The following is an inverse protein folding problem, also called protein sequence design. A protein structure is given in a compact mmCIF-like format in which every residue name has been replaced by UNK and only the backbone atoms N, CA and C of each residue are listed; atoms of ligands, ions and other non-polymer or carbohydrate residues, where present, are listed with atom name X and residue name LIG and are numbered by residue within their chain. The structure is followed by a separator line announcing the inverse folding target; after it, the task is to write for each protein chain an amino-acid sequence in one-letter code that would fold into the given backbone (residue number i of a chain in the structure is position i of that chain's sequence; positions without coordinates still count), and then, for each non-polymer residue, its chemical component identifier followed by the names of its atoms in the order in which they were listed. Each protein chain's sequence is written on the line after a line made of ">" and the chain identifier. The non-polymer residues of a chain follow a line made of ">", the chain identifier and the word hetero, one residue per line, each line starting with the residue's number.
data_IF_810550222941
#
_entry.id   IF_810550222941
#
_cell.length_a   1.000
_cell.length_b   1.000
_cell.length_c   1.000
_cell.angle_alpha   90.00
_cell.angle_beta   90.00
_cell.angle_gamma   90.00
#
_symmetry.space_group_name_H-M   'P 1'
#
loop_
_entity.id
_entity.type
_entity.pdbx_description
1 polymer ?
#
# COMPACT_ATOMS: atom_id res chain seq x y z
N UNK A 1 -25.23 -18.91 14.24
CA UNK A 1 -24.00 -18.71 13.65
C UNK A 1 -23.00 -18.19 15.30
N UNK A 2 -22.52 -19.90 15.44
CA UNK A 2 -21.88 -19.36 17.07
C UNK A 2 -20.07 -19.26 16.74
N UNK A 3 -19.80 -17.47 17.55
CA UNK A 3 -18.63 -16.87 17.70
C UNK A 3 -17.95 -17.64 18.59
N UNK A 4 -16.99 -17.71 18.35
CA UNK A 4 -16.23 -18.55 19.56
C UNK A 4 -16.36 -17.76 20.70
N UNK A 5 -16.72 -16.39 20.98
CA UNK A 5 -17.09 -15.74 22.33
C UNK A 5 -18.25 -16.58 22.92
N UNK A 6 -19.41 -17.30 22.09
CA UNK A 6 -20.44 -17.40 22.50
C UNK A 6 -20.38 -19.47 22.51
N UNK A 7 -19.24 -19.83 22.15
CA UNK A 7 -18.75 -21.43 22.96
C UNK A 7 -19.22 -21.53 24.26
N UNK A 8 -18.49 -20.96 25.47
CA UNK A 8 -18.69 -20.80 26.84
C UNK A 8 -20.15 -20.92 27.00
N UNK A 9 -21.02 -20.07 27.09
CA UNK A 9 -22.48 -20.03 26.99
C UNK A 9 -23.20 -21.06 26.81
N UNK A 10 -22.83 -21.31 25.14
CA UNK A 10 -23.34 -22.91 24.88
C UNK A 10 -22.88 -23.89 25.82
N UNK A 11 -21.74 -24.30 26.05
CA UNK A 11 -21.17 -25.52 27.24
C UNK A 11 -22.43 -25.05 28.18
N UNK A 12 -22.40 -23.99 28.82
CA UNK A 12 -23.22 -23.84 30.28
C UNK A 12 -24.73 -24.34 30.02
N UNK A 13 -25.03 -23.86 28.49
CA UNK A 13 -26.55 -24.33 28.47
C UNK A 13 -26.43 -25.99 28.42
N UNK A 14 -25.44 -26.64 27.76
CA UNK A 14 -25.84 -27.71 27.33
C UNK A 14 -25.59 -28.79 28.90
N UNK A 15 -25.14 -28.11 29.36
CA UNK A 15 -24.53 -28.24 31.14
C UNK A 15 -26.02 -28.27 31.53
N UNK A 16 -26.58 -27.24 31.80
CA UNK A 16 -27.74 -27.01 32.58
C UNK A 16 -28.71 -28.10 32.12
N UNK A 17 -29.03 -28.09 31.01
CA UNK A 17 -29.99 -28.89 30.32
C UNK A 17 -29.59 -30.56 30.91
N UNK A 18 -28.47 -30.96 31.13
CA UNK A 18 -28.04 -31.78 31.29
C UNK A 18 -28.24 -32.31 32.81
N UNK A 19 -27.96 -31.73 33.35
CA UNK A 19 -28.38 -30.99 34.88
C UNK A 19 -29.98 -31.39 35.09
N UNK A 20 -30.74 -30.82 34.24
CA UNK A 20 -31.75 -30.74 34.35
C UNK A 20 -32.72 -32.41 33.44
N UNK A 21 -32.16 -32.74 32.76
CA UNK A 21 -32.70 -34.37 32.71
C UNK A 21 -32.11 -35.43 33.67
N UNK A 22 -30.95 -35.22 34.58
CA UNK A 22 -30.68 -35.88 35.60
C UNK A 22 -31.84 -35.39 36.26
N UNK A 23 -32.48 -34.73 36.94
CA UNK A 23 -33.08 -34.23 38.51
C UNK A 23 -34.52 -34.67 37.48
N UNK A 24 -34.84 -34.56 36.29
CA UNK A 24 -36.33 -35.25 35.82
C UNK A 24 -36.15 -36.61 35.65
N UNK A 25 -35.00 -37.39 35.62
CA UNK A 25 -34.96 -39.11 35.87
C UNK A 25 -34.43 -39.49 37.09
N UNK A 26 -34.20 -38.97 38.04
CA UNK A 26 -33.09 -39.38 39.02
C UNK A 26 -33.92 -38.24 40.14
N UNK A 27 -35.19 -37.45 40.44
CA UNK A 27 -35.66 -36.78 41.30
C UNK A 27 -36.50 -37.74 42.72
N UNK A 28 -36.50 -38.74 42.12
CA UNK A 28 -36.82 -39.94 43.52
C UNK A 28 -36.91 -40.96 43.72
N UNK A 29 -34.48 -40.82 43.93
CA UNK A 29 -34.14 -41.80 44.35
C UNK A 29 -32.77 -41.13 44.59
N UNK A 30 -32.21 -41.48 45.62
CA UNK A 30 -30.82 -40.89 45.63
C UNK A 30 -29.64 -41.64 44.22
N UNK A 31 -30.14 -43.03 43.83
CA UNK A 31 -29.51 -42.87 42.33
C UNK A 31 -30.74 -44.37 42.25
N UNK A 32 -30.50 -44.30 40.56
CA UNK A 32 -31.88 -45.15 40.01
C UNK A 32 -31.00 -46.36 39.51
N UNK A 33 -31.93 -47.29 40.37
CA UNK A 33 -31.90 -48.58 40.46
C UNK A 33 -32.63 -49.35 38.73
N UNK A 34 -33.45 -48.52 38.27
CA UNK A 34 -33.78 -48.87 36.51
C UNK A 34 -32.40 -48.79 35.88
N UNK A 35 -32.07 -49.48 35.29
CA UNK A 35 -30.60 -49.53 34.21
C UNK A 35 -31.23 -48.47 32.82
N UNK A 36 -32.71 -48.61 32.39
CA UNK A 36 -33.37 -47.58 31.52
C UNK A 36 -33.25 -46.29 31.78
N UNK A 37 -32.83 -45.87 33.24
CA UNK A 37 -32.98 -43.92 33.23
C UNK A 37 -31.34 -44.00 33.40
N UNK A 38 -30.28 -44.76 33.51
CA UNK A 38 -28.94 -44.59 33.20
C UNK A 38 -28.53 -44.53 31.55
N UNK A 39 -29.75 -45.24 30.58
CA UNK A 39 -29.43 -45.81 29.56
C UNK A 39 -30.00 -44.20 28.44
N UNK A 40 -31.08 -43.84 29.09
CA UNK A 40 -31.87 -42.55 28.90
C UNK A 40 -30.72 -40.99 28.96
N UNK A 41 -29.93 -41.39 30.45
CA UNK A 41 -29.10 -39.80 30.65
C UNK A 41 -27.78 -39.84 29.82
N UNK A 42 -27.62 -41.41 29.64
CA UNK A 42 -26.21 -41.49 28.76
C UNK A 42 -26.40 -41.04 27.66
N UNK A 43 -27.62 -41.40 26.77
CA UNK A 43 -27.78 -40.93 25.55
C UNK A 43 -27.94 -39.08 25.29
N UNK A 44 -28.42 -38.44 26.50
CA UNK A 44 -28.69 -37.09 26.23
C UNK A 44 -27.09 -36.36 26.32
N UNK A 45 -26.45 -37.15 27.30
CA UNK A 45 -25.02 -36.73 27.41
C UNK A 45 -24.25 -37.16 26.34
N UNK A 46 -24.43 -37.82 25.48
CA UNK A 46 -23.66 -38.43 24.19
C UNK A 46 -23.89 -37.32 22.93
N UNK A 47 -25.66 -36.70 22.98
CA UNK A 47 -26.02 -35.76 22.16
C UNK A 47 -25.21 -34.49 22.23
N UNK A 48 -25.20 -34.33 23.83
CA UNK A 48 -24.77 -33.17 24.03
C UNK A 48 -23.21 -32.93 23.82
N UNK A 49 -22.35 -33.99 24.27
CA UNK A 49 -21.01 -33.52 23.83
C UNK A 49 -20.89 -34.13 22.46
N UNK A 50 -21.56 -34.46 21.44
CA UNK A 50 -21.40 -34.60 20.02
C UNK A 50 -21.76 -33.38 19.66
N UNK A 51 -22.77 -32.77 19.53
CA UNK A 51 -23.08 -31.13 19.13
C UNK A 51 -21.87 -30.11 19.84
N UNK A 52 -21.14 -30.18 20.91
CA UNK A 52 -19.75 -29.65 20.98
C UNK A 52 -18.70 -30.03 20.37
N UNK A 53 -18.94 -31.10 20.02
CA UNK A 53 -17.58 -31.55 18.70
C UNK A 53 -18.04 -31.15 17.73
N UNK A 54 -18.92 -31.02 16.75
CA UNK A 54 -19.39 -30.77 15.90
C UNK A 54 -19.15 -29.37 15.59
N UNK A 55 -19.69 -28.18 16.76
CA UNK A 55 -19.19 -27.11 16.49
C UNK A 55 -18.13 -26.81 16.80
N UNK A 56 -16.90 -27.31 17.32
CA UNK A 56 -15.77 -27.34 17.36
C UNK A 56 -14.85 -27.92 16.36
N UNK A 57 -15.45 -28.56 15.58
CA UNK A 57 -14.82 -28.86 15.03
C UNK A 57 -15.18 -28.10 13.09
N UNK A 58 -16.54 -27.33 13.37
CA UNK A 58 -17.13 -26.50 12.33
C UNK A 58 -15.88 -24.99 12.60
N UNK A 59 -15.95 -24.55 13.96
CA UNK A 59 -15.01 -23.82 14.24
C UNK A 59 -13.38 -23.91 13.43
N UNK A 60 -13.08 -24.84 14.23
CA UNK A 60 -11.78 -25.38 13.63
C UNK A 60 -11.73 -25.12 11.91
N UNK A 61 -12.30 -25.91 11.45
CA UNK A 61 -12.91 -26.19 10.19
C UNK A 61 -12.71 -24.92 9.36
N UNK A 62 -13.42 -23.66 9.58
CA UNK A 62 -13.79 -21.91 9.72
C UNK A 62 -12.41 -21.40 9.42
N UNK A 63 -11.32 -21.33 10.44
CA UNK A 63 -9.96 -20.88 11.29
C UNK A 63 -9.09 -21.34 9.79
N UNK A 64 -9.17 -22.65 9.70
CA UNK A 64 -8.12 -23.28 9.21
C UNK A 64 -8.46 -23.11 6.98
N UNK A 65 -10.11 -22.62 7.10
CA UNK A 65 -10.09 -22.04 5.74
C UNK A 65 -9.60 -20.53 5.78
N UNK A 66 -9.88 -19.84 6.60
CA UNK A 66 -9.17 -18.33 6.46
C UNK A 66 -7.80 -18.50 6.69
N UNK A 67 -7.12 -19.26 7.31
CA UNK A 67 -5.47 -19.83 6.87
C UNK A 67 -5.45 -20.10 5.97
N UNK A 68 -6.07 -21.35 5.13
CA UNK A 68 -5.23 -21.62 3.99
C UNK A 68 -5.90 -20.48 3.14
N UNK A 69 -6.69 -19.37 3.55
CA UNK A 69 -6.97 -18.36 1.83
C UNK A 69 -5.78 -17.23 2.05
N UNK A 70 -5.30 -17.35 3.26
CA UNK A 70 -4.56 -16.22 3.37
C UNK A 70 -2.31 -16.92 3.14
N UNK A 71 -2.87 -18.00 3.22
CA UNK A 71 -1.32 -18.71 3.19
C UNK A 71 -1.23 -18.92 1.38
N UNK A 72 -2.57 -18.99 0.70
CA UNK A 72 -2.83 -19.06 -0.92
C UNK A 72 -2.21 -17.80 -1.79
N UNK A 73 -3.04 -17.16 -1.08
CA UNK A 73 -2.47 -15.27 -0.91
C UNK A 73 -0.78 -15.20 -0.97
N UNK A 74 -0.37 -15.34 -0.04
CA UNK A 74 0.76 -14.83 0.49
C UNK A 74 2.01 -16.02 -0.93
N UNK A 75 1.30 -16.85 -1.19
CA UNK A 75 2.04 -18.10 -2.32
C UNK A 75 1.96 -17.20 -3.55
N UNK A 76 1.06 -17.08 -3.81
CA UNK A 76 0.35 -16.33 -5.23
C UNK A 76 1.34 -14.71 -5.21
N UNK A 77 1.17 -14.21 -4.01
CA UNK A 77 1.74 -12.76 -3.91
C UNK A 77 3.58 -12.70 -4.14
N UNK A 78 4.32 -13.60 -3.60
CA UNK A 78 5.79 -13.97 -3.51
C UNK A 78 5.66 -14.61 -4.83
N UNK A 79 4.97 -15.67 -5.25
CA UNK A 79 5.34 -15.87 -6.80
C UNK A 79 5.27 -14.52 -8.04
N UNK A 80 4.15 -13.69 -7.63
CA UNK A 80 3.84 -12.55 -8.62
C UNK A 80 5.27 -11.20 -8.62
N UNK A 81 5.89 -11.29 -6.71
CA UNK A 81 6.95 -10.93 -6.32
C UNK A 81 7.93 -11.15 -7.45
N UNK A 82 8.30 -12.24 -7.27
CA UNK A 82 9.65 -13.04 -7.96
C UNK A 82 9.67 -12.99 -9.30
N UNK A 83 8.43 -12.82 -10.06
CA UNK A 83 8.32 -12.69 -11.72
C UNK A 83 8.19 -11.10 -11.87
N UNK A 84 7.74 -10.25 -10.99
CA UNK A 84 8.27 -8.94 -11.12
C UNK A 84 9.53 -8.57 -11.04
N UNK A 85 10.38 -9.12 -10.33
CA UNK A 85 11.90 -9.24 -10.17
C UNK A 85 12.57 -9.95 -10.98
N UNK A 86 12.17 -10.62 -11.51
CA UNK A 86 12.88 -11.39 -12.86
C UNK A 86 12.99 -10.34 -13.94
N UNK A 87 11.43 -10.16 -14.31
CA UNK A 87 10.83 -9.16 -15.21
C UNK A 87 11.72 -7.86 -15.63
N UNK A 88 11.56 -6.71 -14.25
CA UNK A 88 12.68 -5.85 -13.66
C UNK A 88 14.07 -5.84 -14.28
N UNK A 89 14.70 -6.92 -13.51
CA UNK A 89 16.47 -7.37 -13.95
C UNK A 89 16.30 -7.44 -15.24
N UNK A 90 15.58 -8.29 -15.69
CA UNK A 90 15.98 -8.34 -17.13
C UNK A 90 15.98 -6.69 -18.23
N UNK A 91 15.12 -6.23 -17.94
CA UNK A 91 14.77 -4.62 -18.59
C UNK A 91 15.18 -3.62 -17.55
N UNK A 92 15.85 -3.37 -16.52
CA UNK A 92 16.75 -2.63 -15.77
C UNK A 92 17.36 -1.60 -16.29
N UNK A 93 18.35 -2.22 -17.20
CA UNK A 93 19.19 -1.43 -17.92
C UNK A 93 17.95 0.15 -18.92
N UNK A 94 16.66 -0.84 -19.67
CA UNK A 94 16.13 0.12 -20.74
C UNK A 94 15.14 0.75 -19.51
N UNK A 95 14.79 0.56 -18.73
CA UNK A 95 14.61 1.33 -17.57
C UNK A 95 15.36 2.75 -16.76
N UNK A 96 16.55 2.58 -16.43
CA UNK A 96 17.43 3.54 -15.99
C UNK A 96 17.79 4.01 -16.82
N UNK A 97 18.08 4.03 -19.15
CA UNK A 97 18.17 4.44 -19.29
C UNK A 97 17.19 5.76 -19.63
N UNK A 98 15.75 5.39 -19.89
CA UNK A 98 14.88 6.18 -19.92
C UNK A 98 14.44 7.09 -18.37
N UNK A 99 14.69 6.37 -17.50
CA UNK A 99 14.75 7.26 -16.41
C UNK A 99 15.87 8.82 -16.39
N UNK A 100 16.88 7.90 -17.02
CA UNK A 100 17.87 9.41 -17.02
C UNK A 100 17.50 10.29 -17.96
N UNK A 101 16.47 10.33 -19.13
CA UNK A 101 16.27 10.83 -19.98
C UNK A 101 14.91 12.05 -19.22
N UNK A 102 14.54 11.68 -18.37
CA UNK A 102 13.39 12.36 -17.92
C UNK A 102 13.94 13.03 -16.19
N UNK A 103 15.26 12.41 -15.77
CA UNK A 103 15.81 13.02 -14.49
C UNK A 103 16.33 14.07 -15.01
N UNK A 104 17.15 14.12 -16.69
CA UNK A 104 18.17 15.51 -16.99
C UNK A 104 17.15 16.88 -17.34
N UNK A 105 15.92 16.67 -17.32
CA UNK A 105 14.89 17.52 -18.02
C UNK A 105 14.43 18.33 -16.39
N UNK A 106 14.18 17.56 -15.53
CA UNK A 106 14.07 17.67 -14.12
C UNK A 106 15.12 18.64 -13.12
N UNK A 107 16.28 18.62 -13.61
CA UNK A 107 17.15 18.71 -12.80
C UNK A 107 16.91 20.10 -12.17
N UNK A 108 16.55 21.27 -13.17
CA UNK A 108 16.08 22.53 -13.13
C UNK A 108 14.97 22.02 -11.79
N UNK A 109 14.77 22.77 -10.79
CA UNK A 109 13.71 22.99 -9.87
C UNK A 109 12.04 23.75 -11.35
N UNK A 110 11.29 23.04 -11.07
CA UNK A 110 10.19 24.07 -11.26
C UNK A 110 10.11 24.59 -10.67
N UNK A 111 10.79 26.24 -11.30
CA UNK A 111 10.71 27.68 -10.47
C UNK A 111 9.08 28.22 -10.20
N UNK A 112 9.02 29.08 -9.35
CA UNK A 112 8.00 29.59 -9.11
C UNK A 112 7.03 29.64 -10.29
N UNK A 113 6.77 28.98 -11.01
CA UNK A 113 5.98 28.74 -12.69
C UNK A 113 4.57 28.78 -11.61
N UNK A 114 3.94 30.15 -11.13
CA UNK A 114 2.61 30.41 -11.56
C UNK A 114 1.77 29.67 -12.42
N UNK A 115 0.72 29.52 -11.90
CA UNK A 115 -0.78 28.67 -12.49
C UNK A 115 -0.71 26.91 -12.94
N UNK A 116 0.48 26.22 -12.44
CA UNK A 116 0.12 24.75 -12.55
C UNK A 116 -0.96 24.36 -12.04
N UNK A 117 -1.82 23.26 -12.28
CA UNK A 117 -3.10 22.63 -11.68
C UNK A 117 -2.37 20.94 -11.52
N UNK A 118 -2.86 20.48 -10.06
CA UNK A 118 -2.46 18.92 -10.02
C UNK A 118 -2.70 18.25 -11.25
N UNK A 119 -3.87 18.51 -12.28
CA UNK A 119 -4.10 17.94 -13.68
C UNK A 119 -2.63 18.26 -14.20
N UNK A 120 -2.65 19.65 -14.69
CA UNK A 120 -1.76 19.54 -15.87
C UNK A 120 -0.74 19.20 -15.53
N UNK A 121 -0.14 18.89 -14.07
CA UNK A 121 1.29 18.54 -13.89
C UNK A 121 1.31 16.74 -14.52
N UNK A 122 0.41 15.87 -13.36
CA UNK A 122 -0.10 14.79 -14.02
C UNK A 122 -0.39 14.64 -15.64
N UNK A 123 -0.32 15.34 -16.59
CA UNK A 123 -0.77 15.42 -17.73
C UNK A 123 0.87 15.53 -18.58
N UNK A 124 1.49 16.51 -17.68
CA UNK A 124 3.03 16.37 -18.08
C UNK A 124 3.95 15.61 -18.08
N UNK A 125 3.45 14.68 -16.33
CA UNK A 125 4.48 13.48 -16.12
C UNK A 125 4.31 12.35 -17.56
N UNK A 126 2.98 12.33 -18.03
CA UNK A 126 2.40 11.30 -18.67
C UNK A 126 3.17 11.76 -20.53
N UNK A 127 3.46 12.57 -20.54
CA UNK A 127 3.74 13.22 -22.39
C UNK A 127 5.60 12.72 -22.16
N UNK A 128 5.86 13.31 -20.49
CA UNK A 128 7.33 12.92 -20.27
C UNK A 128 7.35 11.17 -20.79
N UNK A 129 7.15 10.22 -20.09
CA UNK A 129 6.31 9.23 -20.15
C UNK A 129 6.81 8.87 -21.57
N UNK A 130 6.40 9.05 -22.58
CA UNK A 130 5.96 8.82 -23.90
C UNK A 130 7.08 9.54 -24.66
N UNK A 131 8.07 10.30 -24.07
CA UNK A 131 8.77 11.05 -24.88
C UNK A 131 10.19 10.23 -24.66
N UNK A 132 10.26 9.67 -23.18
CA UNK A 132 11.17 8.85 -22.87
C UNK A 132 11.02 7.79 -23.56
N UNK A 133 10.44 6.91 -23.23
CA UNK A 133 10.32 5.50 -23.76
C UNK A 133 9.93 5.17 -25.27
N UNK A 134 9.91 6.09 -26.17
CA UNK A 134 9.57 6.50 -27.21
C UNK A 134 10.06 5.21 -28.41
N UNK A 135 10.84 4.67 -28.09
CA UNK A 135 11.88 3.09 -29.09
C UNK A 135 11.48 2.26 -28.08
N UNK A 136 11.44 2.21 -26.98
CA UNK A 136 11.34 1.19 -26.15
C UNK A 136 10.31 0.71 -25.13
N UNK A 137 8.98 1.28 -25.90
CA UNK A 137 7.53 1.81 -24.93
C UNK A 137 7.09 0.64 -24.88
N UNK A 138 7.10 -0.47 -25.65
CA UNK A 138 6.46 -2.30 -25.36
C UNK A 138 7.18 -2.49 -24.16
N UNK A 139 8.51 -2.76 -24.20
CA UNK A 139 9.21 -3.42 -22.89
C UNK A 139 8.80 -2.76 -21.47
N UNK A 140 9.18 -1.32 -21.68
CA UNK A 140 8.70 -0.46 -20.75
C UNK A 140 7.15 -0.93 -19.92
N UNK A 141 6.43 -0.51 -21.02
CA UNK A 141 4.89 -0.81 -20.47
C UNK A 141 5.02 -2.34 -20.34
N UNK A 142 5.56 -3.13 -21.19
CA UNK A 142 5.03 -4.80 -20.16
C UNK A 142 5.13 -4.96 -18.79
N UNK A 143 6.95 -4.04 -18.50
CA UNK A 143 7.03 -4.35 -16.92
C UNK A 143 6.41 -3.44 -16.27
N UNK A 144 5.61 -2.49 -16.32
CA UNK A 144 4.65 -1.35 -15.75
C UNK A 144 3.68 -2.25 -15.51
N UNK A 145 3.12 -2.58 -16.42
CA UNK A 145 1.44 -3.16 -16.33
C UNK A 145 1.61 -4.54 -15.52
N UNK A 146 2.84 -5.22 -15.35
CA UNK A 146 2.53 -6.25 -14.60
C UNK A 146 2.90 -5.83 -13.22
N UNK A 147 3.75 -4.76 -13.14
CA UNK A 147 3.64 -4.03 -11.68
C UNK A 147 2.34 -3.74 -11.58
N UNK A 148 1.76 -2.50 -12.31
CA UNK A 148 0.28 -2.63 -11.71
C UNK A 148 -0.60 -3.49 -11.39
N UNK A 149 -0.71 -4.40 -11.86
CA UNK A 149 -1.92 -5.54 -11.98
C UNK A 149 -1.36 -6.39 -10.73
N UNK A 150 0.33 -6.36 -9.84
CA UNK A 150 0.50 -6.88 -8.43
C UNK A 150 -0.10 -5.62 -7.79
N UNK A 151 0.18 -4.56 -8.05
CA UNK A 151 0.23 -3.62 -6.97
C UNK A 151 -1.87 -3.56 -6.73
N UNK A 152 -2.40 -3.83 -7.82
CA UNK A 152 -3.95 -3.69 -7.61
C UNK A 152 -4.09 -5.08 -7.10
N UNK A 153 -3.58 -6.21 -7.36
CA UNK A 153 -4.19 -7.58 -6.46
C UNK A 153 -3.78 -7.72 -4.74
N UNK A 154 -3.03 -6.77 -4.61
CA UNK A 154 -2.71 -6.02 -2.99
C UNK A 154 -4.15 -5.49 -2.31
N UNK A 155 -4.23 -4.12 -3.04
CA UNK A 155 -5.16 -3.54 -3.03
C UNK A 155 -6.93 -3.60 -2.78
N UNK A 156 -7.15 -4.59 -4.02
CA UNK A 156 -8.70 -4.91 -4.21
C UNK A 156 -8.52 -6.81 -3.42
N UNK A 157 -7.51 -7.14 -2.82
CA UNK A 157 -7.36 -8.17 -1.65
C UNK A 157 -8.67 -8.05 -0.55
N UNK A 158 -9.25 -8.86 -0.06
CA UNK A 158 -10.21 -8.47 0.90
C UNK A 158 -9.89 -9.69 2.27
N UNK A 159 -8.77 -10.82 1.58
CA UNK A 159 -8.09 -11.87 2.58
C UNK A 159 -7.79 -11.23 3.61
N UNK A 160 -6.48 -10.01 2.96
CA UNK A 160 -5.20 -9.47 3.64
C UNK A 160 -6.21 -8.29 4.44
N UNK A 161 -5.86 -7.58 5.84
CA UNK A 161 -6.04 -6.49 6.31
C UNK A 161 -5.10 -5.43 5.74
N UNK A 162 -5.47 -3.95 6.13
CA UNK A 162 -4.46 -3.05 6.34
C UNK A 162 -2.69 -3.23 6.37
N UNK A 163 -3.08 -3.34 7.98
CA UNK A 163 -1.56 -3.88 8.04
C UNK A 163 -0.76 -4.63 7.07
N UNK A 164 -1.41 -5.55 6.52
CA UNK A 164 -0.68 -6.52 5.21
C UNK A 164 -0.23 -6.36 4.35
N UNK A 165 -1.31 -5.55 4.04
CA UNK A 165 -1.15 -4.57 2.56
C UNK A 165 -0.04 -3.40 2.53
N UNK A 166 0.02 -2.53 3.79
CA UNK A 166 1.18 -1.85 3.94
C UNK A 166 2.54 -2.50 4.56
N UNK A 167 2.82 -3.64 4.11
CA UNK A 167 3.62 -4.68 4.15
C UNK A 167 4.21 -4.78 2.93
N UNK A 168 2.86 -5.51 1.71
CA UNK A 168 2.88 -6.18 0.73
C UNK A 168 3.81 -4.62 -0.19
N UNK A 169 3.45 -3.57 -0.16
CA UNK A 169 3.63 -2.12 -1.10
C UNK A 169 4.81 -1.99 -0.29
N UNK A 170 5.76 -2.16 1.06
CA UNK A 170 6.84 -1.60 1.32
C UNK A 170 7.77 -3.09 0.82
N UNK A 171 7.46 -3.75 0.94
CA UNK A 171 8.47 -4.94 0.07
C UNK A 171 8.67 -4.55 -1.46
N UNK A 172 7.62 -4.74 -2.11
CA UNK A 172 7.56 -4.16 -3.74
C UNK A 172 8.25 -2.52 -4.06
N UNK A 173 7.85 -1.74 -2.98
CA UNK A 173 8.67 -0.34 -2.68
C UNK A 173 10.56 -1.13 -2.60
N UNK A 174 10.30 -1.75 -1.93
CA UNK A 174 12.39 -1.87 -1.71
C UNK A 174 12.70 -2.84 -3.14
N UNK A 175 11.84 -3.87 -3.44
CA UNK A 175 12.22 -4.94 -4.53
C UNK A 175 12.67 -3.60 -6.04
N UNK A 176 11.50 -2.63 -5.81
CA UNK A 176 11.76 -1.75 -7.06
C UNK A 176 12.70 -0.86 -7.24
N UNK A 177 14.02 -0.38 -7.46
CA UNK A 177 14.35 1.12 -8.29
C UNK A 177 13.69 2.00 -7.88
N UNK A 178 14.27 3.15 -7.67
CA UNK A 178 13.89 4.46 -7.17
C UNK A 178 12.99 4.71 -9.03
N UNK A 179 14.03 4.83 -9.60
CA UNK A 179 14.10 5.19 -11.13
C UNK A 179 12.59 4.34 -11.63
N UNK A 180 12.28 3.20 -11.58
CA UNK A 180 11.56 2.44 -11.85
C UNK A 180 9.89 2.55 -11.47
N UNK A 181 10.00 3.06 -9.96
CA UNK A 181 8.83 3.40 -9.52
C UNK A 181 8.28 5.12 -9.81
N UNK A 182 9.20 6.17 -10.25
CA UNK A 182 9.26 7.39 -10.80
C UNK A 182 8.75 6.89 -11.95
N UNK A 183 9.15 6.37 -12.66
CA UNK A 183 8.80 5.69 -14.24
C UNK A 183 7.16 5.42 -14.53
N UNK A 184 6.95 4.25 -13.11
CA UNK A 184 5.97 3.92 -12.88
C UNK A 184 4.66 4.92 -12.58
N UNK A 185 5.01 5.76 -12.11
CA UNK A 185 4.35 6.86 -11.70
C UNK A 185 3.94 7.50 -12.85
N UNK A 186 4.87 7.86 -13.97
CA UNK A 186 4.57 8.81 -15.04
C UNK A 186 3.86 7.42 -16.23
N UNK A 187 4.43 6.57 -16.47
CA UNK A 187 3.30 5.91 -16.88
C UNK A 187 2.34 5.46 -16.66
N UNK A 188 1.72 5.65 -15.32
CA UNK A 188 0.22 5.37 -14.87
C UNK A 188 -0.63 6.56 -15.78
N UNK A 189 0.08 8.18 -15.38
CA UNK A 189 -0.48 9.60 -16.18
C UNK A 189 -0.52 9.17 -17.00
N UNK A 190 0.40 8.81 -18.06
CA UNK A 190 -0.08 8.60 -19.73
C UNK A 190 -0.98 7.40 -19.75
N UNK A 191 -1.25 6.48 -18.93
CA UNK A 191 -2.40 5.30 -19.37
C UNK A 191 -3.87 6.12 -18.77
N UNK A 192 -4.25 7.57 -17.81
CA UNK A 192 -4.86 7.75 -17.23
C UNK A 192 -5.29 7.02 -16.15
N UNK A 193 -3.72 6.68 -15.83
CA UNK A 193 -4.57 5.37 -14.11
C UNK A 193 -4.10 6.56 -13.58
N UNK A 194 -5.06 6.53 -11.75
CA UNK A 194 -4.61 7.68 -10.68
C UNK A 194 -3.87 6.56 -9.66
N UNK A 195 -2.78 6.95 -9.82
CA UNK A 195 -1.48 6.36 -8.84
C UNK A 195 -1.28 7.01 -7.32
N UNK A 196 -2.25 8.35 -7.32
CA UNK A 196 -2.38 8.60 -5.68
C UNK A 196 -2.89 8.34 -4.53
N UNK A 197 -3.46 7.24 -4.93
CA UNK A 197 -3.55 5.87 -3.77
C UNK A 197 -2.44 5.31 -3.18
N UNK A 198 -1.00 5.27 -3.90
CA UNK A 198 -0.25 4.22 -3.60
C UNK A 198 0.27 5.31 -3.17
N UNK A 199 0.45 6.38 -2.95
CA UNK A 199 1.68 7.47 -2.61
C UNK A 199 1.43 7.20 -1.39
N UNK A 200 0.22 7.11 -0.81
CA UNK A 200 -0.03 6.86 0.55
C UNK A 200 0.27 5.79 1.43
N UNK A 201 0.39 5.12 0.41
CA UNK A 201 0.62 3.47 1.16
C UNK A 201 2.32 3.34 0.87
N UNK A 202 2.84 4.06 0.49
CA UNK A 202 4.34 4.54 0.69
C UNK A 202 5.02 3.98 -0.50
N UNK A 203 4.41 3.42 -1.46
CA UNK A 203 5.39 3.57 -3.02
C UNK A 203 6.15 4.21 -3.20
N UNK A 204 5.75 5.03 -3.12
CA UNK A 204 6.46 6.64 -4.03
C UNK A 204 7.05 7.41 -2.83
N UNK A 205 6.75 7.17 -1.57
CA UNK A 205 7.40 7.99 -0.16
C UNK A 205 8.46 6.92 0.21
N UNK A 206 9.43 7.75 -0.27
CA UNK A 206 10.95 7.37 0.15
C UNK A 206 11.81 8.64 0.16
N UNK A 207 12.67 8.24 1.27
CA UNK A 207 13.72 9.14 1.47
C UNK A 207 14.54 8.85 0.85
N UNK A 208 14.58 7.71 -0.82
CA UNK A 208 15.73 7.58 -1.03
C UNK A 208 15.74 8.59 -2.33
N UNK A 209 14.27 9.00 -2.59
CA UNK A 209 14.66 9.73 -3.84
C UNK A 209 15.60 11.08 -3.82
N UNK A 210 16.91 10.81 -4.38
CA UNK A 210 18.40 11.73 -4.54
C UNK A 210 17.68 13.29 -5.28
N UNK A 211 16.65 13.39 -6.19
CA UNK A 211 16.23 14.63 -6.65
C UNK A 211 15.69 15.03 -5.81
N UNK A 212 15.79 16.15 -4.93
CA UNK A 212 14.77 16.97 -4.42
C UNK A 212 13.37 17.77 -5.46
N UNK A 213 13.96 18.03 -6.72
CA UNK A 213 12.91 18.32 -7.48
C UNK A 213 11.91 17.27 -7.92
N UNK A 214 12.31 16.28 -8.35
CA UNK A 214 11.84 15.24 -8.48
C UNK A 214 11.10 15.08 -7.63
N UNK A 215 11.33 14.65 -6.49
CA UNK A 215 10.33 14.34 -5.10
C UNK A 215 8.75 15.70 -4.92
N UNK A 216 9.52 17.00 -5.12
CA UNK A 216 8.33 17.96 -4.81
C UNK A 216 7.13 17.91 -6.32
N UNK A 217 7.47 17.20 -6.74
CA UNK A 217 6.59 16.92 -8.41
C UNK A 217 6.29 16.06 -7.79
N UNK A 218 6.41 14.93 -7.64
CA UNK A 218 5.83 13.49 -7.36
C UNK A 218 4.75 13.99 -6.68
N UNK A 219 5.42 14.62 -5.15
CA UNK A 219 4.60 15.20 -4.13
C UNK A 219 3.70 15.99 -4.63
N UNK A 220 3.76 17.06 -5.65
CA UNK A 220 2.51 17.84 -6.10
C UNK A 220 1.54 17.24 -7.07
N UNK A 221 1.76 16.03 -7.67
CA UNK A 221 0.56 15.13 -8.26
C UNK A 221 0.07 14.01 -7.82
N UNK A 222 1.05 13.74 -6.89
CA UNK A 222 0.08 12.52 -5.95
C UNK A 222 -0.89 13.33 -4.77
N UNK A 223 -0.43 14.06 -4.01
CA UNK A 223 -1.26 14.85 -3.19
C UNK A 223 -1.44 16.23 -2.82
N UNK A 224 -1.01 16.98 -4.25
CA UNK A 224 -1.23 19.08 -4.19
C UNK A 224 -0.66 19.33 -3.30
N UNK A 225 0.73 18.44 -2.83
CA UNK A 225 1.57 19.77 -1.49
C UNK A 225 2.46 20.01 -2.64
N UNK A 226 2.70 21.68 -2.28
CA UNK A 226 3.77 22.84 -2.66
C UNK A 226 5.06 22.70 -2.02
N UNK A 227 6.03 22.39 -2.22
CA UNK A 227 7.31 23.14 -1.41
C UNK A 227 6.76 24.53 -1.03
N UNK A 228 7.28 24.33 1.00
CA UNK A 228 6.82 25.55 1.37
C UNK A 228 8.02 26.57 0.65
N UNK A 229 7.22 27.76 0.56
CA UNK A 229 8.24 29.07 -0.30
C UNK A 229 9.62 28.89 0.64
N UNK A 230 11.07 28.75 0.36
CA UNK A 230 11.68 29.34 1.61
C UNK A 230 12.01 30.66 1.43
N UNK A 231 11.98 31.12 2.74
CA UNK A 231 12.14 32.78 2.67
C UNK A 231 13.79 32.80 2.59
N UNK A 232 14.14 33.00 1.63
CA UNK A 232 15.36 33.59 1.25
C UNK A 232 15.66 35.11 2.21
N UNK A 233 16.73 34.75 3.37
CA UNK A 233 16.65 35.49 4.13
C UNK A 233 17.82 36.37 3.30
N UNK A 234 17.06 37.36 2.52
CA UNK A 234 17.75 38.73 2.06
C UNK A 234 18.83 39.46 2.40
N UNK A 235 18.50 39.61 3.87
CA UNK A 235 19.07 40.44 4.86
C UNK A 235 20.71 39.69 5.28
N UNK A 236 20.83 38.04 4.87
CA UNK A 236 22.23 37.67 5.21
C UNK A 236 23.14 37.47 4.12
N UNK A 237 22.96 38.08 2.90
CA UNK A 237 23.50 37.10 2.05
C UNK A 237 25.04 38.21 1.85
N UNK A 238 26.03 37.14 2.56
CA UNK A 238 27.35 37.77 2.43
C UNK A 238 27.80 37.35 0.53
N UNK A 239 27.67 38.68 0.40
CA UNK A 239 28.41 38.66 -1.25
C UNK A 239 30.04 39.07 -1.03
N UNK A 240 30.52 37.68 -1.03
CA UNK A 240 32.48 37.97 -1.35
C UNK A 240 33.53 38.96 -2.22
N UNK A 241 32.18 39.23 -3.18
CA UNK A 241 33.18 39.98 -4.02
C UNK A 241 32.27 41.77 -3.99
N UNK A 242 31.74 42.22 -3.21
CA UNK A 242 31.47 43.30 -3.06
C UNK A 242 31.29 43.68 -1.75
N UNK A 243 32.23 43.67 -1.39
CA UNK A 243 32.63 44.44 0.38
C UNK A 243 31.70 45.67 0.79
N UNK A 244 31.28 46.93 -0.53
CA UNK A 244 31.17 47.90 -0.07
C UNK A 244 29.61 48.14 -0.91
N UNK A 245 28.96 47.21 -1.74
CA UNK A 245 27.36 47.21 -2.16
C UNK A 245 26.88 46.16 -1.27
N UNK A 246 25.29 47.22 -0.66
CA UNK A 246 24.13 46.07 0.00
C UNK A 246 23.43 45.17 -1.35
N UNK A 247 22.89 44.30 -0.94
CA UNK A 247 22.56 43.30 -2.17
C UNK A 247 21.34 44.40 -2.79
N UNK A 248 20.59 45.34 -2.05
CA UNK A 248 19.92 45.64 -2.75
C UNK A 248 19.92 46.61 -4.15
N UNK A 249 21.50 47.11 -3.95
CA UNK A 249 22.54 47.66 -5.10
C UNK A 249 22.15 46.94 -6.24
N UNK A 250 22.83 45.89 -5.52
CA UNK A 250 23.51 44.68 -7.03
C UNK A 250 22.20 44.02 -7.49
N UNK A 251 21.23 44.13 -6.96
CA UNK A 251 19.75 43.67 -7.39
C UNK A 251 19.28 44.42 -8.13
N UNK A 252 19.42 45.56 -8.12
CA UNK A 252 19.21 47.01 -9.22
C UNK A 252 19.90 47.24 -10.41
N UNK A 253 21.13 46.93 -10.08
CA UNK A 253 22.16 47.30 -11.19
C UNK A 253 21.83 45.88 -12.16
N UNK A 254 21.84 45.23 -11.71
CA UNK A 254 21.04 43.57 -12.38
C UNK A 254 20.25 43.48 -13.62
N UNK A 255 19.00 43.85 -12.70
CA UNK A 255 17.65 43.62 -13.12
C UNK A 255 16.65 44.53 -13.45
N UNK A 256 17.13 46.16 -13.07
CA UNK A 256 16.82 47.46 -13.47
C UNK A 256 17.63 48.29 -14.27
N UNK A 257 18.50 48.10 -14.65
CA UNK A 257 19.76 48.82 -15.79
C UNK A 257 19.38 48.16 -17.30
N UNK A 258 18.28 46.59 -17.12
CA UNK A 258 18.23 47.03 -18.53
C UNK A 258 17.47 47.75 -19.47
N UNK A 259 16.69 48.61 -18.50
CA UNK A 259 16.06 49.29 -19.55
C UNK A 259 16.44 50.98 -19.54
N UNK A 260 17.52 51.15 -19.52
CA UNK A 260 18.46 52.22 -20.10
C UNK A 260 19.34 51.87 -21.04
N UNK A 261 19.00 51.23 -22.15
CA UNK A 261 19.87 50.33 -23.68
C UNK A 261 19.15 51.04 -24.42
N UNK A 262 18.14 51.78 -24.29
CA UNK A 262 17.27 52.01 -25.79
C UNK A 262 17.08 53.69 -26.15
#
# INVERSE_FOLDING_TARGET
>A
MLKLKHLTTYCVLIAVVLVIVYLANFSHASLSDNTSDWGAWGSYVNVGISLISISLIYITYKEQQKSNKIARFEEHYHVALKTAGELFERKKKIIKDSYNRIENHFRNPFDPLTDYTQRNTKNVLGYYYSSAVFDVQQECDEVFRYFYTALNSIKSSPIIDADEKDRCYTEMSCLFSEEARILLLFWGYNKEIDLSDYYNEGMFRTSIINNKALLNIVKFACIGERPKKEKVDTENIDLEDYSNEEFKDTYNRLFNNKNKQQ
#
